data_IF_410600661148
#
_entry.id   IF_410600661148
#
_cell.length_a   1.000
_cell.length_b   1.000
_cell.length_c   1.000
_cell.angle_alpha   90.00
_cell.angle_beta   90.00
_cell.angle_gamma   90.00
#
_symmetry.space_group_name_H-M   'P 1'
#
loop_
_entity.id
_entity.type
_entity.pdbx_description
1 polymer ?
#
# COMPACT_ATOMS: atom_id res chain seq x y z
N UNK A 1 -6.21 -12.06 -0.20
CA UNK A 1 -5.80 -10.75 -0.87
C UNK A 1 -5.55 -10.76 -1.89
N UNK A 2 -6.16 -9.57 -2.82
CA UNK A 2 -5.75 -9.36 -4.30
C UNK A 2 -5.30 -8.35 -4.34
N UNK A 3 -4.35 -7.95 -5.11
CA UNK A 3 -3.60 -7.11 -5.49
C UNK A 3 -4.42 -6.94 -7.06
N UNK A 4 -3.90 -5.28 -6.60
CA UNK A 4 -4.84 -4.95 -8.50
C UNK A 4 -3.43 -3.93 -9.07
N UNK A 5 -2.94 -4.01 -9.99
CA UNK A 5 -2.02 -3.31 -10.65
C UNK A 5 -2.31 -2.76 -12.09
N UNK A 6 -1.53 -2.57 -12.91
CA UNK A 6 -1.95 -2.26 -14.00
C UNK A 6 -0.91 -3.18 -14.57
N UNK A 7 -1.42 -3.32 -16.23
CA UNK A 7 -0.60 -4.24 -16.91
C UNK A 7 1.19 -4.07 -16.43
N UNK A 8 1.45 -3.22 -16.90
CA UNK A 8 3.21 -2.66 -16.90
C UNK A 8 3.92 -3.61 -15.34
N UNK A 9 3.17 -3.23 -14.44
CA UNK A 9 3.43 -3.95 -13.41
C UNK A 9 2.73 -5.60 -12.81
N UNK A 10 1.92 -5.84 -13.94
CA UNK A 10 1.10 -7.29 -12.77
C UNK A 10 2.27 -8.34 -12.91
N UNK A 11 3.13 -8.73 -13.75
CA UNK A 11 4.14 -9.71 -13.72
C UNK A 11 5.02 -9.45 -12.28
N UNK A 12 5.70 -8.21 -12.27
CA UNK A 12 6.54 -8.03 -10.93
C UNK A 12 5.48 -8.26 -9.54
N UNK A 13 3.93 -7.89 -9.26
CA UNK A 13 3.04 -7.86 -8.64
C UNK A 13 3.16 -9.11 -8.05
N UNK A 14 2.64 -9.88 -9.24
CA UNK A 14 2.42 -11.62 -9.27
C UNK A 14 3.64 -12.02 -8.90
N UNK A 15 4.93 -12.29 -9.21
CA UNK A 15 6.25 -12.39 -8.54
C UNK A 15 6.27 -12.41 -7.25
N UNK A 16 5.88 -11.73 -6.44
CA UNK A 16 6.34 -10.93 -5.35
C UNK A 16 5.78 -12.26 -4.61
N UNK A 17 5.20 -12.73 -4.73
CA UNK A 17 3.93 -13.75 -4.06
C UNK A 17 3.18 -13.74 -3.06
N UNK A 18 3.18 -12.35 -3.01
CA UNK A 18 2.40 -11.94 -1.69
C UNK A 18 0.39 -11.78 -2.10
N UNK A 19 0.32 -11.80 -2.80
CA UNK A 19 -1.23 -11.72 -3.20
C UNK A 19 -1.44 -13.14 -3.64
N UNK A 20 -3.27 -13.77 -3.53
CA UNK A 20 -3.44 -15.01 -3.92
C UNK A 20 -3.42 -14.61 -5.24
N UNK A 21 -4.06 -13.44 -5.92
CA UNK A 21 -4.22 -13.71 -7.50
C UNK A 21 -3.77 -11.43 -7.37
N UNK A 22 -3.45 -11.37 -8.74
CA UNK A 22 -3.53 -9.71 -9.27
C UNK A 22 -4.11 -9.56 -10.26
N UNK A 23 -5.41 -8.83 -10.35
CA UNK A 23 -6.45 -8.23 -11.38
C UNK A 23 -5.53 -6.63 -11.60
N UNK A 24 -6.02 -6.69 -13.07
CA UNK A 24 -5.65 -5.39 -13.47
C UNK A 24 -6.42 -3.94 -13.06
N UNK A 25 -5.97 -2.94 -12.95
CA UNK A 25 -6.91 -1.37 -12.74
C UNK A 25 -7.96 -1.68 -13.16
N UNK A 26 -7.90 -1.78 -14.85
CA UNK A 26 -9.32 -1.76 -15.48
C UNK A 26 -9.81 -2.52 -15.80
N UNK A 27 -9.74 -4.02 -15.04
CA UNK A 27 -10.90 -5.23 -14.75
C UNK A 27 -11.86 -4.61 -13.93
N UNK A 28 -13.15 -5.30 -13.91
CA UNK A 28 -14.57 -5.09 -13.23
C UNK A 28 -14.02 -5.84 -11.54
N UNK A 29 -14.05 -4.96 -10.83
CA UNK A 29 -13.46 -5.79 -9.68
C UNK A 29 -15.02 -6.58 -9.01
N UNK A 30 -16.26 -6.61 -9.62
CA UNK A 30 -17.02 -7.34 -8.73
C UNK A 30 -17.09 -8.94 -9.95
N UNK A 31 -16.35 -9.20 -11.05
CA UNK A 31 -16.00 -10.40 -11.88
C UNK A 31 -14.84 -10.74 -11.31
N UNK A 32 -13.81 -10.02 -11.34
CA UNK A 32 -12.82 -10.42 -10.45
C UNK A 32 -12.58 -10.86 -9.04
N UNK A 33 -13.94 -10.41 -8.22
CA UNK A 33 -13.50 -11.06 -7.01
C UNK A 33 -14.39 -12.25 -6.88
N UNK A 34 -15.19 -12.65 -8.17
CA UNK A 34 -16.27 -13.70 -8.16
C UNK A 34 -17.28 -13.32 -7.15
N UNK A 35 -18.33 -11.58 -7.36
CA UNK A 35 -19.11 -11.34 -6.12
C UNK A 35 -20.44 -11.60 -7.47
N UNK A 36 -21.22 -12.47 -7.08
CA UNK A 36 -22.71 -12.13 -7.91
C UNK A 36 -23.36 -11.70 -6.78
N UNK A 37 -23.71 -11.27 -5.77
CA UNK A 37 -24.78 -10.96 -4.52
C UNK A 37 -24.91 -9.49 -3.71
N UNK A 38 -25.36 -9.44 -3.25
CA UNK A 38 -25.79 -8.13 -2.44
C UNK A 38 -24.46 -8.70 -1.18
N UNK A 39 -24.47 -9.72 -0.29
CA UNK A 39 -24.15 -10.01 1.10
C UNK A 39 -23.02 -11.11 1.08
N UNK A 40 -22.65 -11.89 0.16
CA UNK A 40 -21.88 -13.30 0.15
C UNK A 40 -21.12 -12.89 1.29
N UNK A 41 -19.82 -11.95 1.24
CA UNK A 41 -19.15 -11.83 2.14
C UNK A 41 -19.07 -10.50 2.97
N UNK A 42 -17.85 -9.88 3.37
CA UNK A 42 -17.68 -8.54 3.61
C UNK A 42 -16.39 -7.84 2.62
N UNK A 43 -16.30 -6.94 2.05
CA UNK A 43 -15.21 -6.81 0.99
C UNK A 43 -14.63 -5.64 1.59
N UNK A 44 -13.30 -5.39 1.75
CA UNK A 44 -12.83 -4.25 2.09
C UNK A 44 -11.68 -4.01 0.83
N UNK A 45 -11.49 -2.77 1.00
CA UNK A 45 -10.68 -2.11 -0.14
C UNK A 45 -9.67 -1.20 0.80
N UNK A 46 -8.51 -1.42 0.90
CA UNK A 46 -7.08 -0.87 0.99
C UNK A 46 -6.72 -0.38 -0.33
N UNK A 47 -6.53 1.39 0.07
CA UNK A 47 -6.20 2.24 -0.82
C UNK A 47 -4.55 2.58 -0.19
N UNK A 48 -3.33 2.36 -0.66
CA UNK A 48 -2.76 3.24 -0.05
C UNK A 48 -1.87 4.29 -0.92
N UNK A 49 -2.81 5.13 -1.46
CA UNK A 49 -2.30 6.17 -2.82
C UNK A 49 -2.45 5.96 -4.14
N UNK A 50 -3.14 4.28 -4.42
CA UNK A 50 -3.37 4.44 -5.55
C UNK A 50 -3.55 5.32 -6.39
N UNK A 51 -2.92 5.63 -7.79
CA UNK A 51 -2.45 6.38 -9.00
C UNK A 51 -3.56 6.54 -9.61
N UNK A 52 -4.38 7.76 -10.03
CA UNK A 52 -5.68 7.85 -10.75
C UNK A 52 -6.70 7.59 -10.23
N UNK A 53 -7.23 7.92 -8.55
CA UNK A 53 -7.83 7.48 -7.90
C UNK A 53 -8.34 5.43 -8.11
N UNK A 54 -7.33 4.99 -8.51
CA UNK A 54 -8.09 3.65 -8.57
C UNK A 54 -8.79 2.86 -7.75
N UNK A 55 -8.24 3.32 -6.35
CA UNK A 55 -9.19 2.65 -4.90
C UNK A 55 -10.39 3.44 -4.87
N UNK A 56 -10.42 4.54 -5.55
CA UNK A 56 -12.09 5.01 -5.07
C UNK A 56 -13.04 4.49 -6.43
N UNK A 57 -12.44 4.55 -7.76
CA UNK A 57 -13.40 4.05 -8.71
C UNK A 57 -13.79 2.41 -8.57
N UNK A 58 -12.68 1.48 -7.87
CA UNK A 58 -12.73 0.28 -7.94
C UNK A 58 -14.16 0.23 -6.51
N UNK A 59 -13.85 0.88 -5.16
CA UNK A 59 -15.06 1.10 -4.45
C UNK A 59 -16.57 1.69 -5.01
N UNK A 60 -16.33 2.22 -5.75
CA UNK A 60 -17.62 3.02 -6.63
C UNK A 60 -17.81 2.24 -7.26
N UNK A 61 -17.45 1.23 -7.84
CA UNK A 61 -17.81 0.10 -9.24
C UNK A 61 -18.47 -0.91 -7.49
N UNK A 62 -18.02 -1.62 -6.31
CA UNK A 62 -18.25 -2.52 -6.02
C UNK A 62 -19.49 -2.52 -4.84
N UNK A 63 -19.58 -0.83 -4.59
CA UNK A 63 -20.84 -0.35 -4.17
C UNK A 63 -21.74 -0.47 -5.01
N UNK A 64 -21.77 -0.41 -6.24
CA UNK A 64 -23.41 -0.71 -6.80
C UNK A 64 -23.92 -2.07 -6.84
N UNK A 65 -23.37 -2.90 -6.13
CA UNK A 65 -23.48 -4.65 -6.71
C UNK A 65 -23.40 -5.28 -5.34
N UNK A 66 -22.80 -4.44 -4.43
CA UNK A 66 -21.75 -5.25 -2.97
C UNK A 66 -22.07 -3.87 -1.88
N UNK A 67 -23.28 -4.42 -0.77
CA UNK A 67 -23.77 -3.33 0.23
C UNK A 67 -22.23 -3.66 1.24
N UNK A 68 -22.34 -4.44 1.68
CA UNK A 68 -21.61 -4.73 2.77
C UNK A 68 -19.45 -4.67 2.12
N UNK A 69 -19.44 -3.30 1.78
CA UNK A 69 -18.03 -2.66 1.73
C UNK A 69 -17.53 -1.55 2.88
N UNK A 70 -16.47 -1.87 2.63
CA UNK A 70 -15.27 -1.24 3.89
C UNK A 70 -14.49 -0.45 2.72
N UNK A 71 -14.30 1.04 2.45
CA UNK A 71 -12.86 1.30 1.72
C UNK A 71 -12.26 1.80 2.82
N UNK A 72 -11.15 1.76 2.87
CA UNK A 72 -10.17 2.19 3.76
C UNK A 72 -8.64 2.73 3.00
N UNK A 73 -8.99 4.10 3.41
CA UNK A 73 -7.60 4.72 3.14
C UNK A 73 -6.94 5.02 3.96
N UNK A 74 -5.60 4.82 3.54
CA UNK A 74 -4.20 4.56 4.00
C UNK A 74 -3.12 5.52 4.05
N UNK A 75 -2.42 6.43 4.63
CA UNK A 75 -1.75 7.33 4.49
C UNK A 75 -1.17 7.66 6.06
N UNK A 76 -0.16 8.59 5.58
CA UNK A 76 0.79 8.99 6.56
C UNK A 76 0.12 10.55 6.95
N UNK A 77 0.76 11.17 7.91
CA UNK A 77 -0.06 12.51 7.74
C UNK A 77 0.37 13.29 7.01
N UNK A 78 -0.38 14.47 6.52
CA UNK A 78 -0.23 15.45 5.55
C UNK A 78 0.75 16.56 6.24
N UNK A 79 2.00 16.29 5.80
CA UNK A 79 3.03 16.74 5.50
C UNK A 79 3.23 18.49 5.54
N UNK A 80 2.30 18.71 4.24
CA UNK A 80 2.21 19.85 3.54
C UNK A 80 0.60 20.52 4.09
N UNK A 81 1.05 21.63 5.02
CA UNK A 81 -0.07 22.51 5.59
C UNK A 81 -0.99 23.29 4.63
N UNK A 82 -0.61 23.17 3.19
CA UNK A 82 -1.56 23.81 1.78
C UNK A 82 -2.67 22.93 1.55
N UNK A 83 -1.69 21.82 1.53
CA UNK A 83 -2.57 20.74 1.35
C UNK A 83 -3.78 20.25 1.41
N UNK A 84 -4.21 20.54 3.09
CA UNK A 84 -4.63 20.39 3.82
C UNK A 84 -6.41 20.83 3.88
N UNK A 85 -6.91 22.05 2.94
CA UNK A 85 -7.77 22.76 2.85
C UNK A 85 -8.53 21.79 1.53
N UNK A 86 -7.88 21.09 0.00
CA UNK A 86 -7.88 20.51 -0.60
C UNK A 86 -8.36 18.81 -0.40
N UNK A 87 -7.82 18.15 1.17
CA UNK A 87 -7.60 17.26 1.39
C UNK A 87 -9.21 17.28 2.14
N UNK A 88 -9.34 18.42 2.98
CA UNK A 88 -10.53 18.37 3.48
C UNK A 88 -11.72 18.46 2.87
N UNK A 89 -11.41 19.52 1.73
CA UNK A 89 -12.82 19.23 0.52
C UNK A 89 -13.07 17.83 0.03
N UNK A 90 -11.70 17.14 -0.22
CA UNK A 90 -12.08 15.72 -0.46
C UNK A 90 -12.74 14.83 0.24
N UNK A 91 -12.47 15.12 1.36
CA UNK A 91 -13.35 14.76 2.49
C UNK A 91 -15.10 14.77 3.20
N UNK A 92 -14.82 15.95 2.35
CA UNK A 92 -16.91 16.69 2.86
C UNK A 92 -17.24 15.65 1.69
N UNK A 93 -17.10 15.25 0.30
CA UNK A 93 -17.62 14.79 -0.68
C UNK A 93 -17.88 13.08 -0.17
N UNK A 94 -19.25 12.73 0.51
CA UNK A 94 -19.51 11.54 1.11
C UNK A 94 -19.70 10.22 -0.12
N UNK A 95 -18.71 9.36 -0.45
CA UNK A 95 -18.88 8.25 -1.46
C UNK A 95 -20.10 7.02 -1.03
N UNK A 96 -20.99 6.98 -2.29
CA UNK A 96 -21.72 5.79 -2.11
C UNK A 96 -21.31 4.54 -1.40
N UNK A 97 -20.84 4.31 -0.71
CA UNK A 97 -19.32 3.87 0.36
C UNK A 97 -19.38 4.01 1.85
N UNK A 98 -19.37 2.97 2.32
CA UNK A 98 -18.51 3.40 3.94
C UNK A 98 -17.28 3.28 3.83
N UNK A 99 -16.47 4.89 4.15
CA UNK A 99 -15.64 4.98 3.77
C UNK A 99 -14.88 5.47 5.40
N UNK A 100 -13.47 4.65 5.67
CA UNK A 100 -12.36 5.25 6.97
C UNK A 100 -11.05 5.90 6.28
N UNK A 101 -10.62 6.52 6.71
CA UNK A 101 -8.85 7.07 6.41
C UNK A 101 -8.43 6.68 7.54
N UNK A 102 -7.26 6.36 7.46
CA UNK A 102 -6.43 5.51 8.82
C UNK A 102 -5.09 6.35 8.54
N UNK A 103 -4.45 6.61 10.14
CA UNK A 103 -3.10 7.38 9.48
C UNK A 103 -2.54 6.19 9.95
N UNK A 104 -1.34 5.16 9.33
CA UNK A 104 -0.20 4.28 9.72
C UNK A 104 0.19 4.85 10.88
N UNK A 105 0.38 5.78 11.62
CA UNK A 105 1.32 6.29 12.85
C UNK A 105 0.11 5.78 13.44
N UNK A 106 -0.83 6.15 13.79
CA UNK A 106 -2.17 6.01 14.85
C UNK A 106 -2.68 4.69 14.48
N UNK A 107 -2.52 3.69 13.70
CA UNK A 107 -2.56 2.41 13.55
C UNK A 107 -1.17 1.77 14.32
N UNK A 108 -0.66 2.08 14.21
CA UNK A 108 0.93 1.49 15.17
C UNK A 108 1.40 1.89 16.49
N UNK A 109 0.51 3.56 16.95
CA UNK A 109 0.29 3.54 18.14
C UNK A 109 -0.56 2.62 18.97
N UNK A 110 -1.76 2.30 18.46
CA UNK A 110 -2.73 1.51 18.97
C UNK A 110 -2.30 0.06 18.98
N UNK A 111 -1.61 -0.59 17.81
CA UNK A 111 -0.73 -1.59 17.86
C UNK A 111 0.00 -1.88 18.94
N UNK A 112 1.40 -0.84 19.19
CA UNK A 112 2.06 -0.95 20.59
C UNK A 112 0.76 -0.77 21.88
N UNK A 113 -0.18 -0.15 22.00
CA UNK A 113 -0.99 0.13 23.28
C UNK A 113 -1.86 -1.45 23.24
N UNK A 114 -1.77 -1.98 22.76
CA UNK A 114 -2.49 -3.56 23.02
C UNK A 114 -1.57 -4.79 23.16
N UNK A 115 -0.70 -4.74 22.18
CA UNK A 115 0.81 -5.72 22.25
C UNK A 115 2.03 -5.21 23.25
N UNK A 116 2.27 -3.83 23.57
CA UNK A 116 3.24 -3.47 24.55
C UNK A 116 4.53 -3.22 23.80
N UNK A 117 4.68 -2.07 24.02
CA UNK A 117 5.53 -1.35 23.19
C UNK A 117 6.97 -1.99 22.89
N UNK A 118 7.77 -2.76 23.72
CA UNK A 118 8.51 -3.25 23.91
C UNK A 118 8.21 -4.63 22.61
N UNK A 119 7.22 -5.39 23.13
CA UNK A 119 6.91 -6.32 22.39
C UNK A 119 7.03 -6.18 20.69
N UNK A 120 6.36 -4.92 20.36
CA UNK A 120 6.26 -4.44 19.23
C UNK A 120 7.69 -4.43 18.51
N UNK A 121 8.11 -3.56 19.21
CA UNK A 121 9.65 -2.72 18.55
C UNK A 121 10.29 -4.47 18.49
N UNK A 122 10.29 -5.74 19.68
CA UNK A 122 10.94 -6.38 19.38
C UNK A 122 10.12 -7.31 18.12
N UNK A 123 9.26 -7.67 17.55
CA UNK A 123 8.17 -8.26 16.93
C UNK A 123 8.73 -7.32 15.55
N UNK A 124 8.59 -5.88 15.04
CA UNK A 124 9.06 -5.32 14.31
C UNK A 124 10.17 -5.52 14.05
N UNK A 125 11.48 -5.22 15.25
CA UNK A 125 12.62 -5.89 14.21
C UNK A 125 13.27 -7.23 13.73
N UNK A 126 12.44 -8.01 14.43
CA UNK A 126 12.36 -9.16 14.08
C UNK A 126 11.76 -9.29 12.59
N UNK A 127 11.45 -9.02 12.13
CA UNK A 127 9.70 -8.89 10.78
C UNK A 127 10.95 -7.78 10.25
N UNK A 128 11.21 -6.63 10.19
CA UNK A 128 12.79 -6.28 9.76
C UNK A 128 13.43 -6.93 9.13
N UNK A 129 14.27 -7.50 10.34
CA UNK A 129 15.70 -9.01 9.90
C UNK A 129 15.39 -9.63 9.10
N UNK A 130 14.11 -10.23 8.89
CA UNK A 130 13.60 -11.16 7.90
C UNK A 130 12.99 -10.41 6.86
N UNK A 131 12.88 -9.70 6.55
CA UNK A 131 12.96 -8.72 5.40
C UNK A 131 13.90 -8.39 4.51
N UNK A 132 14.89 -7.79 5.91
CA UNK A 132 16.38 -7.63 5.03
C UNK A 132 16.78 -9.27 4.25
N UNK A 133 16.86 -10.15 5.07
CA UNK A 133 17.21 -11.55 4.60
C UNK A 133 16.59 -11.82 3.32
N UNK A 134 15.49 -12.36 3.52
CA UNK A 134 14.44 -12.69 2.27
C UNK A 134 14.17 -11.67 1.23
N UNK A 135 14.21 -10.35 1.41
CA UNK A 135 13.94 -9.69 0.14
C UNK A 135 12.20 -9.43 -0.30
N UNK A 136 12.28 -8.93 -1.74
CA UNK A 136 10.97 -9.04 -2.05
C UNK A 136 11.09 -9.85 -3.33
N UNK A 137 10.58 -11.11 -3.74
CA UNK A 137 10.82 -11.81 -4.81
C UNK A 137 10.61 -10.69 -5.94
N UNK A 138 11.78 -10.96 -6.84
CA UNK A 138 11.40 -10.55 -7.98
C UNK A 138 11.84 -8.28 -8.26
N UNK A 139 12.49 -7.95 -7.03
CA UNK A 139 12.60 -6.96 -6.42
C UNK A 139 13.86 -7.06 -5.68
N UNK A 140 15.24 -6.65 -6.31
CA UNK A 140 16.38 -6.47 -5.48
C UNK A 140 16.58 -5.17 -4.55
N UNK A 141 17.17 -5.60 -3.39
CA UNK A 141 17.42 -4.36 -2.14
C UNK A 141 19.12 -4.49 -1.99
N UNK A 142 19.19 -3.13 -2.44
CA UNK A 142 20.73 -2.98 -2.08
C UNK A 142 20.80 -2.44 -0.89
N UNK A 143 21.32 -2.60 0.10
CA UNK A 143 21.63 -2.12 1.02
C UNK A 143 22.87 -1.58 1.45
N UNK A 144 22.59 -0.43 2.00
CA UNK A 144 23.87 0.30 2.79
C UNK A 144 23.53 1.05 4.20
N UNK A 145 24.78 1.30 4.65
CA UNK A 145 24.73 2.22 5.95
C UNK A 145 26.31 3.56 5.80
N UNK A 146 24.95 4.27 6.50
CA UNK A 146 25.76 5.52 6.77
C UNK A 146 26.13 6.77 5.65
N UNK A 147 26.23 7.52 5.55
CA UNK A 147 26.05 9.36 4.31
C UNK A 147 27.03 8.74 3.34
N UNK A 148 27.93 7.66 3.10
CA UNK A 148 29.08 7.71 1.89
C UNK A 148 27.93 6.45 1.67
N UNK A 149 27.35 5.50 1.63
CA UNK A 149 26.92 4.54 0.90
C UNK A 149 25.32 5.57 0.24
N UNK A 150 24.71 6.55 1.08
CA UNK A 150 23.58 6.94 0.34
C UNK A 150 24.39 8.00 -0.71
N UNK A 151 25.32 8.88 -0.97
CA UNK A 151 26.40 9.45 -1.76
C UNK A 151 26.39 8.68 -3.12
N UNK A 152 27.23 7.25 -2.66
CA UNK A 152 27.51 6.07 -4.11
C UNK A 152 26.09 6.04 -4.48
N UNK A 153 25.00 5.58 -3.73
CA UNK A 153 23.47 4.86 -4.34
C UNK A 153 22.76 6.26 -5.13
N UNK A 154 22.80 7.65 -4.54
CA UNK A 154 22.37 8.65 -5.29
C UNK A 154 23.13 8.72 -6.98
N UNK A 155 24.70 9.02 -6.32
CA UNK A 155 25.20 9.20 -8.07
C UNK A 155 24.64 8.07 -8.84
N UNK A 156 24.90 7.12 -8.53
CA UNK A 156 24.54 5.66 -9.19
C UNK A 156 23.20 5.55 -9.94
N UNK A 157 21.95 6.36 -8.83
CA UNK A 157 20.80 6.74 -9.56
C UNK A 157 20.36 7.97 -10.85
N UNK A 158 21.22 8.80 -10.13
CA UNK A 158 21.13 10.10 -11.23
C UNK A 158 21.97 10.10 -12.67
N UNK A 159 22.81 8.75 -12.44
CA UNK A 159 23.77 8.32 -13.72
C UNK A 159 22.67 7.56 -14.46
N UNK A 160 21.64 6.99 -13.91
CA UNK A 160 20.64 5.76 -14.53
C UNK A 160 21.00 4.20 -14.59
N UNK A 161 22.16 3.95 -13.28
CA UNK A 161 22.57 2.77 -13.21
C UNK A 161 22.17 2.15 -12.19
N UNK A 162 20.75 2.88 -11.30
CA UNK A 162 19.83 1.49 -10.57
C UNK A 162 18.59 1.14 -12.11
N UNK A 163 18.95 0.10 -11.57
CA UNK A 163 17.44 -1.03 -12.42
C UNK A 163 16.05 -0.63 -11.99
N UNK A 164 14.76 -0.57 -12.46
CA UNK A 164 13.69 -0.77 -12.33
C UNK A 164 13.13 -1.64 -10.85
N UNK A 165 14.24 -2.51 -11.31
CA UNK A 165 13.62 -3.71 -10.33
C UNK A 165 14.76 -3.89 -8.94
N UNK A 166 15.24 -2.76 -8.59
CA UNK A 166 16.26 -2.21 -7.71
C UNK A 166 15.96 -1.25 -6.48
N UNK A 167 15.79 -1.58 -5.30
CA UNK A 167 15.44 -0.66 -4.71
C UNK A 167 16.82 -0.31 -3.62
N UNK A 168 17.08 1.07 -3.29
CA UNK A 168 18.07 1.49 -2.73
C UNK A 168 17.83 1.74 -1.54
N UNK A 169 18.19 1.35 -0.44
CA UNK A 169 17.96 1.56 1.52
C UNK A 169 19.01 1.51 2.06
N UNK A 170 19.04 2.62 3.16
CA UNK A 170 19.97 3.19 3.54
C UNK A 170 19.80 3.57 5.25
N UNK A 171 20.52 2.79 5.87
CA UNK A 171 20.77 2.80 7.31
C UNK A 171 21.65 4.47 7.64
N UNK A 172 20.95 5.12 8.45
CA UNK A 172 21.69 6.19 8.82
C UNK A 172 22.40 6.33 10.34
#
# INVERSE_FOLDING_TARGET
IIGVSSEASRAFVQGTGIYDDVLLTTADPAIGLGIDGANDRKVVVFDFGGRAGVGSRWATSLAQRHANLLYVGVGSGLLDPSAVGAVLAQAAVQPPYRAVRVNADDMRRRAMKQVGEEKYWSQEAQSWEGFRRDGVKGFGVIWGSGMEDVIKGWDRLANGEVLPSEGLVYKL
#
